data_IF_928781749682
#
_entry.id   IF_928781749682
#
_cell.length_a   1.000
_cell.length_b   1.000
_cell.length_c   1.000
_cell.angle_alpha   90.00
_cell.angle_beta   90.00
_cell.angle_gamma   90.00
#
_symmetry.space_group_name_H-M   'P 1'
#
loop_
_entity.id
_entity.type
_entity.pdbx_description
1 polymer ?
#
# COMPACT_ATOMS: atom_id res chain seq x y z
N UNK A 1 18.99 18.14 -3.34
CA UNK A 1 19.57 17.04 -2.47
C UNK A 1 21.06 16.42 -2.27
N UNK A 2 21.15 15.92 -0.88
CA UNK A 2 22.58 15.78 -0.90
C UNK A 2 23.70 15.02 -1.54
N UNK A 3 24.76 15.29 -1.92
CA UNK A 3 25.34 15.25 -2.80
C UNK A 3 25.89 13.43 -2.63
N UNK A 4 25.52 12.93 -1.47
CA UNK A 4 26.14 11.39 -1.16
C UNK A 4 24.55 10.65 -1.65
N UNK A 5 23.66 11.39 -1.60
CA UNK A 5 22.12 10.88 -2.16
C UNK A 5 22.40 10.37 -3.59
N UNK A 6 22.94 11.34 -4.03
CA UNK A 6 22.86 11.76 -5.62
C UNK A 6 23.77 11.34 -6.12
N UNK A 7 24.83 10.64 -5.57
CA UNK A 7 26.15 9.79 -5.86
C UNK A 7 25.80 8.11 -5.47
N UNK A 8 24.40 8.04 -4.59
CA UNK A 8 24.09 6.42 -4.21
C UNK A 8 23.32 6.35 -4.82
N UNK A 9 22.23 7.07 -5.46
CA UNK A 9 21.47 6.83 -6.96
C UNK A 9 22.02 6.35 -8.37
N UNK A 10 22.97 6.89 -8.70
CA UNK A 10 23.96 6.63 -9.80
C UNK A 10 24.47 5.71 -9.53
N UNK A 11 25.17 5.40 -8.73
CA UNK A 11 25.40 3.72 -8.58
C UNK A 11 24.87 3.05 -8.46
N UNK A 12 23.44 2.72 -7.93
CA UNK A 12 22.18 1.99 -8.13
C UNK A 12 21.75 1.83 -9.43
N UNK A 13 21.62 2.98 -10.08
CA UNK A 13 21.13 3.09 -11.48
C UNK A 13 22.67 2.31 -12.56
N UNK A 14 23.34 2.37 -12.38
CA UNK A 14 24.64 1.70 -13.11
C UNK A 14 24.62 0.75 -12.63
N UNK A 15 24.19 -0.13 -11.69
CA UNK A 15 24.37 -1.80 -11.04
C UNK A 15 23.48 -2.57 -11.75
N UNK A 16 22.29 -2.08 -12.21
CA UNK A 16 21.32 -2.32 -12.40
C UNK A 16 21.60 -2.14 -14.11
N UNK A 17 21.85 -1.46 -14.74
CA UNK A 17 21.98 -1.57 -15.74
C UNK A 17 23.36 -2.47 -16.38
N UNK A 18 24.30 -2.45 -15.83
CA UNK A 18 25.23 -3.46 -16.05
C UNK A 18 24.62 -5.33 -15.90
N UNK A 19 23.58 -5.00 -15.10
CA UNK A 19 23.30 -6.43 -14.87
C UNK A 19 22.14 -6.51 -15.92
N UNK A 20 21.46 -5.71 -16.18
CA UNK A 20 20.41 -5.99 -17.82
C UNK A 20 20.99 -6.27 -18.78
N UNK A 21 22.42 -5.56 -18.98
CA UNK A 21 22.79 -5.54 -20.44
C UNK A 21 23.56 -7.09 -20.01
N UNK A 22 24.15 -7.85 -19.43
CA UNK A 22 24.35 -9.15 -19.07
C UNK A 22 23.41 -10.22 -19.19
N UNK A 23 22.29 -9.61 -18.68
CA UNK A 23 21.27 -10.90 -18.96
C UNK A 23 20.60 -10.33 -20.27
N UNK A 24 20.86 -9.32 -20.96
CA UNK A 24 19.87 -9.00 -22.37
C UNK A 24 18.22 -8.59 -21.89
N UNK A 25 18.12 -8.36 -20.51
CA UNK A 25 16.71 -8.58 -19.98
C UNK A 25 16.82 -7.19 -18.67
N UNK A 26 15.32 -6.31 -19.45
CA UNK A 26 15.78 -5.62 -18.22
C UNK A 26 14.82 -5.90 -17.23
N UNK A 27 15.30 -5.68 -15.85
CA UNK A 27 14.74 -6.52 -14.51
C UNK A 27 13.45 -5.22 -13.82
N UNK A 28 12.32 -5.87 -14.87
CA UNK A 28 11.14 -5.07 -14.94
C UNK A 28 10.37 -5.86 -13.14
N UNK A 29 10.71 -5.18 -12.37
CA UNK A 29 9.48 -5.44 -11.42
C UNK A 29 8.19 -5.51 -11.64
N UNK A 30 7.49 -6.71 -12.19
CA UNK A 30 6.24 -6.55 -12.61
C UNK A 30 5.95 -7.48 -11.82
N UNK A 31 5.41 -7.60 -10.25
CA UNK A 31 4.88 -7.86 -9.58
C UNK A 31 3.25 -8.57 -9.91
N UNK A 32 2.56 -9.59 -10.51
CA UNK A 32 1.56 -9.65 -10.61
C UNK A 32 0.28 -9.28 -10.01
N UNK A 33 -0.20 -8.41 -9.95
CA UNK A 33 -1.39 -7.92 -9.02
C UNK A 33 -2.55 -7.48 -10.13
N UNK A 34 -3.48 -8.28 -9.51
CA UNK A 34 -4.92 -7.41 -9.99
C UNK A 34 -5.98 -6.53 -9.13
N UNK A 35 -6.14 -5.92 -10.08
CA UNK A 35 -6.59 -4.25 -9.27
C UNK A 35 -7.88 -4.09 -9.74
N UNK A 36 -8.96 -3.60 -8.73
CA UNK A 36 -10.41 -3.41 -8.72
C UNK A 36 -10.84 -1.89 -8.57
N UNK A 37 -11.93 -1.44 -9.21
CA UNK A 37 -12.14 -0.34 -8.42
C UNK A 37 -13.51 -0.84 -7.48
N UNK A 38 -13.66 0.24 -6.35
CA UNK A 38 -14.88 0.33 -5.89
C UNK A 38 -16.08 0.13 -6.36
N UNK A 39 -16.47 0.18 -8.19
CA UNK A 39 -17.44 -0.39 -8.44
C UNK A 39 -17.51 -2.07 -9.05
N UNK A 40 -16.07 -2.74 -8.94
CA UNK A 40 -15.95 -3.75 -9.66
C UNK A 40 -15.93 -4.84 -8.70
N UNK A 41 -16.35 -4.80 -7.46
CA UNK A 41 -16.19 -6.03 -6.51
C UNK A 41 -16.92 -5.53 -5.33
N UNK A 42 -17.28 -6.36 -4.35
CA UNK A 42 -18.08 -6.70 -3.46
C UNK A 42 -17.55 -7.06 -2.17
N UNK A 43 -17.29 -6.76 -0.81
CA UNK A 43 -17.40 -7.70 0.58
C UNK A 43 -18.40 -7.53 1.11
N UNK A 44 -18.21 -8.78 1.56
CA UNK A 44 -19.97 -9.88 2.22
C UNK A 44 -19.37 -10.81 2.83
N UNK A 45 -19.70 -10.37 4.66
CA UNK A 45 -19.13 -11.16 5.49
C UNK A 45 -17.83 -11.34 5.23
N UNK A 46 -17.30 -12.99 5.37
CA UNK A 46 -15.49 -13.00 4.78
C UNK A 46 -15.79 -13.80 3.20
N UNK A 47 -16.10 -13.04 2.29
CA UNK A 47 -16.19 -12.82 1.15
C UNK A 47 -15.88 -11.75 0.10
N UNK A 48 -15.20 -12.08 -0.83
CA UNK A 48 -14.91 -10.82 -1.50
C UNK A 48 -15.09 -11.58 -2.82
N UNK A 49 -15.94 -10.63 -3.72
CA UNK A 49 -16.84 -11.08 -5.07
C UNK A 49 -16.11 -9.94 -5.98
N UNK A 50 -15.59 -10.46 -6.77
CA UNK A 50 -15.03 -9.98 -8.27
C UNK A 50 -15.23 -10.18 -9.68
N UNK A 51 -14.80 -9.83 -10.58
CA UNK A 51 -14.98 -10.45 -12.22
C UNK A 51 -13.69 -10.76 -12.23
N UNK A 52 -13.66 -12.36 -12.56
CA UNK A 52 -12.44 -12.75 -13.49
C UNK A 52 -12.46 -13.29 -14.72
N UNK A 53 -11.59 -13.68 -15.61
CA UNK A 53 -11.54 -13.99 -16.61
C UNK A 53 -11.72 -15.59 -16.97
N UNK A 54 -12.63 -16.24 -17.33
CA UNK A 54 -12.08 -17.47 -16.83
C UNK A 54 -13.15 -18.45 -18.44
N UNK A 55 -11.90 -18.63 -19.28
CA UNK A 55 -12.41 -19.69 -20.33
C UNK A 55 -12.97 -18.65 -21.48
N UNK A 56 -12.65 -17.63 -21.31
CA UNK A 56 -12.87 -16.48 -22.55
C UNK A 56 -13.80 -15.23 -22.05
N UNK A 57 -14.85 -15.64 -21.01
CA UNK A 57 -16.01 -14.59 -19.99
C UNK A 57 -15.46 -14.31 -19.31
N UNK A 58 -16.04 -13.44 -18.92
CA UNK A 58 -15.92 -12.67 -17.37
C UNK A 58 -17.06 -13.50 -16.86
N UNK A 59 -16.52 -13.59 -15.50
CA UNK A 59 -17.82 -14.58 -14.72
C UNK A 59 -17.59 -14.00 -12.92
N UNK A 60 -18.09 -13.41 -12.31
CA UNK A 60 -18.23 -13.23 -11.06
C UNK A 60 -18.30 -14.02 -10.06
N UNK A 61 -16.72 -14.33 -9.21
CA UNK A 61 -16.52 -15.05 -8.78
C UNK A 61 -16.28 -14.37 -7.00
N UNK A 62 -16.69 -15.72 -6.38
CA UNK A 62 -16.76 -15.08 -4.68
C UNK A 62 -16.11 -15.80 -4.09
N UNK A 63 -15.10 -14.91 -2.80
CA UNK A 63 -13.32 -16.15 -2.72
C UNK A 63 -13.67 -15.87 -0.90
N UNK A 64 -13.48 -16.63 -0.05
CA UNK A 64 -13.38 -16.84 1.11
C UNK A 64 -12.07 -15.87 1.38
N UNK A 65 -12.06 -14.74 2.26
CA UNK A 65 -11.26 -14.36 2.82
C UNK A 65 -11.13 -14.45 4.63
N UNK A 66 -9.80 -14.56 5.31
CA UNK A 66 -9.62 -14.70 6.34
C UNK A 66 -9.43 -13.45 7.03
N UNK A 67 -10.30 -12.70 7.91
CA UNK A 67 -10.44 -11.21 8.19
C UNK A 67 -10.57 -11.31 10.03
N UNK A 68 -9.76 -10.18 10.63
CA UNK A 68 -9.94 -10.05 12.33
C UNK A 68 -11.04 -8.94 12.25
N UNK A 69 -11.81 -8.89 13.60
CA UNK A 69 -12.70 -7.81 13.97
C UNK A 69 -12.39 -6.88 13.52
N UNK A 70 -10.58 -6.78 13.68
CA UNK A 70 -10.59 -5.11 13.43
C UNK A 70 -10.56 -5.11 11.83
N UNK A 71 -10.30 -5.84 11.34
CA UNK A 71 -10.38 -5.53 9.35
C UNK A 71 -12.10 -5.36 9.02
N UNK A 72 -12.89 -6.11 9.82
CA UNK A 72 -14.04 -6.56 8.98
C UNK A 72 -14.98 -4.88 9.84
N UNK A 73 -14.73 -4.51 11.02
CA UNK A 73 -15.04 -3.01 11.28
C UNK A 73 -14.29 -2.39 10.61
N UNK A 74 -13.31 -2.05 9.89
CA UNK A 74 -12.75 -1.28 9.27
C UNK A 74 -13.12 -0.91 7.62
N UNK A 75 -13.76 -2.26 6.88
CA UNK A 75 -14.77 -2.49 5.93
C UNK A 75 -16.00 -1.94 5.80
N UNK A 76 -16.59 -1.39 7.01
CA UNK A 76 -17.75 -0.78 7.15
C UNK A 76 -17.50 0.52 6.58
N UNK A 77 -16.60 1.27 6.60
CA UNK A 77 -16.07 2.56 5.61
C UNK A 77 -16.13 2.30 4.15
N UNK A 78 -16.10 3.46 3.80
CA UNK A 78 -16.19 3.76 2.24
C UNK A 78 -14.98 3.03 1.69
N UNK A 79 -15.32 1.97 0.87
CA UNK A 79 -14.57 1.17 0.48
C UNK A 79 -13.69 1.87 -0.98
N UNK A 80 -12.21 1.60 -1.29
CA UNK A 80 -11.69 2.43 -2.41
C UNK A 80 -11.21 1.01 -3.48
N UNK A 81 -9.72 1.05 -3.84
CA UNK A 81 -9.04 -0.04 -4.85
C UNK A 81 -9.01 -1.06 -4.27
N UNK A 82 -9.74 -2.34 -4.48
CA UNK A 82 -9.21 -3.42 -4.37
C UNK A 82 -7.69 -4.02 -5.03
N UNK A 83 -6.60 -4.93 -4.53
CA UNK A 83 -5.60 -4.78 -4.67
C UNK A 83 -5.60 -6.54 -4.38
N UNK A 84 -5.35 -7.58 -5.33
CA UNK A 84 -4.94 -8.66 -4.75
C UNK A 84 -3.97 -8.93 -5.39
N UNK A 85 -2.23 -9.45 -4.85
CA UNK A 85 -1.56 -9.83 -4.79
C UNK A 85 -0.91 -11.58 -4.19
N UNK A 86 0.08 -12.13 -4.97
CA UNK A 86 0.66 -13.27 -4.14
C UNK A 86 1.88 -12.84 -3.84
N UNK A 87 1.95 -13.30 -2.49
CA UNK A 87 3.34 -12.85 -2.17
C UNK A 87 3.73 -14.19 -0.92
N UNK A 88 4.93 -14.85 -1.15
CA UNK A 88 5.39 -16.02 -0.43
C UNK A 88 4.30 -17.45 -0.53
N UNK A 89 3.51 -17.60 -1.60
CA UNK A 89 2.83 -18.55 -1.94
C UNK A 89 1.19 -17.60 -0.79
N UNK A 90 1.64 -16.73 -0.34
CA UNK A 90 0.05 -16.82 0.21
C UNK A 90 -0.67 -15.73 -0.59
N UNK A 91 -1.95 -15.74 -1.11
CA UNK A 91 -3.17 -14.67 -1.75
C UNK A 91 -3.52 -13.59 -0.34
N UNK A 92 -3.00 -12.04 -0.79
CA UNK A 92 -3.60 -11.26 0.19
C UNK A 92 -4.20 -10.18 -0.85
N UNK A 93 -5.31 -10.13 0.13
CA UNK A 93 -6.44 -9.13 -0.75
C UNK A 93 -6.43 -7.77 -0.34
N UNK A 94 -5.82 -6.00 -0.75
CA UNK A 94 -6.00 -5.66 0.09
C UNK A 94 -6.48 -4.34 -0.06
N UNK A 95 -7.37 -3.65 0.45
CA UNK A 95 -8.67 -2.67 0.39
C UNK A 95 -8.50 -1.47 0.88
N UNK A 96 -8.27 -0.50 -0.22
CA UNK A 96 -8.15 0.65 0.38
C UNK A 96 -9.26 1.27 1.49
N UNK A 97 -9.16 1.95 2.73
CA UNK A 97 -10.04 2.34 2.91
C UNK A 97 -10.81 3.86 3.93
N UNK A 98 -11.29 4.67 3.30
CA UNK A 98 -11.19 5.98 3.95
C UNK A 98 -12.08 5.69 5.13
N UNK A 99 -11.20 6.11 6.09
CA UNK A 99 -11.20 6.25 7.48
C UNK A 99 -11.40 8.17 8.12
N UNK A 100 -12.79 8.74 8.43
CA UNK A 100 -12.73 10.11 9.04
C UNK A 100 -11.71 10.06 9.87
N UNK A 101 -10.96 11.44 9.29
CA UNK A 101 -9.59 11.78 10.30
C UNK A 101 -10.40 12.22 11.82
N UNK A 102 -9.82 12.08 12.40
CA UNK A 102 -10.19 12.43 14.14
C UNK A 102 -9.92 13.99 14.65
N UNK A 103 -10.63 14.96 14.88
CA UNK A 103 -10.95 16.43 14.77
C UNK A 103 -10.21 16.40 16.10
N UNK A 104 -8.98 17.37 16.01
CA UNK A 104 -8.26 17.87 16.88
C UNK A 104 -8.97 18.45 18.54
N UNK A 105 -8.57 18.01 19.38
CA UNK A 105 -9.26 18.29 20.49
C UNK A 105 -8.48 19.82 21.32
N UNK A 106 -9.23 20.74 22.15
CA UNK A 106 -8.59 21.76 23.25
C UNK A 106 -7.70 21.14 23.94
N UNK A 107 -7.93 19.94 24.79
CA UNK A 107 -6.71 19.31 25.16
C UNK A 107 -5.17 18.81 24.49
N UNK A 108 -5.80 18.30 23.30
CA UNK A 108 -4.80 17.84 22.51
C UNK A 108 -3.56 18.75 22.46
N UNK A 109 -2.63 18.27 22.76
CA UNK A 109 -0.72 18.74 22.82
C UNK A 109 -0.52 19.01 21.67
N UNK A 110 0.20 20.17 21.74
CA UNK A 110 1.00 20.60 19.85
C UNK A 110 2.16 19.94 19.59
N UNK A 111 2.49 19.37 19.15
CA UNK A 111 3.95 18.57 18.95
C UNK A 111 4.35 19.55 17.38
N UNK A 112 5.15 20.13 17.43
CA UNK A 112 6.07 20.67 15.95
C UNK A 112 7.22 19.50 16.22
N UNK A 113 7.37 19.38 14.85
CA UNK A 113 8.40 18.46 14.04
C UNK A 113 9.37 19.52 13.12
N UNK A 114 10.63 19.23 13.21
CA UNK A 114 11.56 19.63 12.24
C UNK A 114 12.41 18.80 11.46
N UNK A 115 12.28 18.82 10.39
CA UNK A 115 12.69 17.27 9.54
C UNK A 115 14.74 17.88 9.40
N UNK A 116 15.12 17.20 9.98
CA UNK A 116 16.82 17.12 9.48
C UNK A 116 18.13 16.72 8.76
N UNK A 117 19.06 16.81 8.46
CA UNK A 117 20.15 16.19 8.00
C UNK A 117 20.93 14.94 8.38
N UNK A 118 21.35 15.28 10.09
CA UNK A 118 22.02 15.08 10.53
C UNK A 118 21.24 14.31 11.54
N UNK A 119 19.95 14.43 12.24
CA UNK A 119 18.76 14.05 12.57
C UNK A 119 17.38 13.77 11.86
N UNK A 120 16.99 12.74 11.49
CA UNK A 120 15.74 12.57 10.46
C UNK A 120 14.73 13.34 10.51
N UNK A 121 14.46 13.55 12.15
CA UNK A 121 13.31 14.16 12.83
C UNK A 121 13.61 14.79 14.02
N UNK A 122 13.25 15.96 14.15
CA UNK A 122 13.41 16.28 15.87
C UNK A 122 12.15 16.94 16.29
N UNK A 123 11.20 16.77 17.64
CA UNK A 123 9.93 17.36 17.91
C UNK A 123 10.32 18.33 19.38
N UNK A 124 9.35 19.38 19.43
CA UNK A 124 9.09 19.72 20.45
C UNK A 124 7.78 19.65 21.06
N UNK A 125 7.60 19.73 21.91
CA UNK A 125 5.89 19.99 22.68
C UNK A 125 5.84 20.86 23.14
N UNK A 126 4.64 21.91 23.41
CA UNK A 126 4.28 22.91 24.22
C UNK A 126 2.94 22.83 24.25
N UNK A 127 3.12 22.63 26.02
CA UNK A 127 1.69 22.13 26.69
C UNK A 127 2.48 21.67 28.24
N UNK A 128 1.71 22.15 29.37
CA UNK A 128 2.36 21.79 31.06
C UNK A 128 2.26 20.42 30.78
N UNK A 129 3.26 19.78 31.89
CA UNK A 129 2.92 18.16 31.48
C UNK A 129 2.28 17.57 32.85
#
# INVERSE_FOLDING_TARGET
MPSAVKNQSIREAKSVYRRSKKIKRVPVLKKPVCIWNNQNYRIKENTVEFPVYINGKSKQSAVKVILTEYQQNLLKNKLGTLRITKKSNKWIAQVCVTVPEPKPKETDTVMGVDLGLKAPAVSVISGVL
#
